data_IF_254495223114
#
_entry.id   IF_254495223114
#
_cell.length_a   1.000
_cell.length_b   1.000
_cell.length_c   1.000
_cell.angle_alpha   90.00
_cell.angle_beta   90.00
_cell.angle_gamma   90.00
#
_symmetry.space_group_name_H-M   'P 1'
#
loop_
_entity.id
_entity.type
_entity.pdbx_description
1 polymer ?
#
# COMPACT_ATOMS: atom_id res chain seq x y z
N UNK A 1 13.70 -25.88 -4.87
CA UNK A 1 14.35 -24.30 -4.24
C UNK A 1 14.78 -23.72 -6.21
N UNK A 2 14.99 -24.85 -6.83
CA UNK A 2 15.51 -24.09 -8.50
C UNK A 2 13.66 -24.38 -8.88
N UNK A 3 12.69 -24.59 -8.81
CA UNK A 3 11.41 -24.74 -9.39
C UNK A 3 10.42 -23.35 -9.16
N UNK A 4 10.44 -22.48 -8.16
CA UNK A 4 9.71 -21.38 -7.88
C UNK A 4 10.12 -20.39 -8.54
N UNK A 5 11.73 -20.21 -9.26
CA UNK A 5 11.93 -19.28 -10.15
C UNK A 5 11.72 -19.26 -11.55
N UNK A 6 10.87 -20.60 -11.89
CA UNK A 6 10.66 -20.68 -13.31
C UNK A 6 9.30 -20.13 -13.15
N UNK A 7 8.67 -19.99 -12.58
CA UNK A 7 7.53 -19.06 -12.03
C UNK A 7 7.05 -17.36 -12.50
N UNK A 8 8.40 -17.35 -12.05
CA UNK A 8 8.01 -15.66 -12.24
C UNK A 8 8.33 -15.54 -13.66
N UNK A 9 8.31 -14.67 -14.67
CA UNK A 9 8.66 -14.48 -16.01
C UNK A 9 9.62 -13.74 -15.83
N UNK A 10 10.95 -14.43 -16.59
CA UNK A 10 11.97 -13.01 -16.48
C UNK A 10 11.71 -11.94 -17.75
N UNK A 11 11.92 -11.02 -17.25
CA UNK A 11 12.04 -9.35 -17.20
C UNK A 11 10.24 -9.19 -18.06
N UNK A 12 9.56 -9.11 -16.71
CA UNK A 12 8.89 -7.72 -16.91
C UNK A 12 9.54 -6.94 -17.44
N UNK A 13 8.84 -6.05 -19.00
CA UNK A 13 9.69 -5.41 -19.55
C UNK A 13 9.73 -3.75 -19.21
N UNK A 14 10.86 -3.02 -19.21
CA UNK A 14 10.56 -2.00 -18.29
C UNK A 14 9.92 -0.99 -18.61
N UNK A 15 9.15 -1.13 -19.79
CA UNK A 15 7.08 -0.55 -19.96
C UNK A 15 6.14 -1.21 -19.10
N UNK A 16 6.43 -2.26 -18.57
CA UNK A 16 5.37 -3.12 -17.61
C UNK A 16 5.24 -2.83 -16.81
N UNK A 17 6.97 -2.23 -15.73
CA UNK A 17 7.49 -1.92 -14.67
C UNK A 17 6.91 -0.25 -14.18
N UNK A 18 7.12 0.30 -15.63
CA UNK A 18 6.11 1.79 -15.01
C UNK A 18 5.06 1.99 -15.06
N UNK A 19 4.32 0.89 -16.13
CA UNK A 19 2.49 1.12 -16.02
C UNK A 19 2.12 0.48 -14.50
N UNK A 20 3.07 0.07 -13.92
CA UNK A 20 2.33 -0.65 -12.68
C UNK A 20 1.96 0.18 -11.47
N UNK A 21 2.65 1.43 -11.03
CA UNK A 21 2.53 2.59 -10.30
C UNK A 21 0.97 3.05 -10.70
N UNK A 22 0.54 3.90 -12.05
CA UNK A 22 -0.63 4.43 -12.22
C UNK A 22 -1.47 3.48 -12.82
N UNK A 23 -1.43 1.90 -12.45
CA UNK A 23 -2.52 1.09 -12.86
C UNK A 23 -3.01 0.59 -11.35
N UNK A 24 -2.27 0.90 -10.48
CA UNK A 24 -2.13 0.21 -9.21
C UNK A 24 -3.41 1.45 -8.40
N UNK A 25 -2.61 2.74 -8.54
CA UNK A 25 -3.23 4.14 -8.46
C UNK A 25 -4.62 4.22 -8.80
N UNK A 26 -4.95 3.95 -9.77
CA UNK A 26 -6.38 3.90 -10.48
C UNK A 26 -7.28 2.44 -10.14
N UNK A 27 -6.63 1.47 -9.59
CA UNK A 27 -7.40 0.32 -9.21
C UNK A 27 -7.58 0.87 -7.42
N UNK A 28 -6.91 1.56 -6.81
CA UNK A 28 -7.20 2.15 -5.66
C UNK A 28 -8.35 3.08 -5.51
N UNK A 29 -8.21 3.77 -6.62
CA UNK A 29 -8.89 5.16 -6.84
C UNK A 29 -10.52 4.63 -7.27
N UNK A 30 -10.53 3.55 -8.37
CA UNK A 30 -12.13 3.02 -8.58
C UNK A 30 -12.36 2.31 -7.52
N UNK A 31 -11.91 1.79 -6.27
CA UNK A 31 -12.31 0.46 -5.51
C UNK A 31 -12.94 1.51 -4.07
N UNK A 32 -12.09 2.92 -3.84
CA UNK A 32 -12.55 4.14 -3.35
C UNK A 32 -13.90 4.54 -3.69
N UNK A 33 -14.03 4.95 -4.69
CA UNK A 33 -15.19 5.52 -5.36
C UNK A 33 -16.41 4.62 -5.60
N UNK A 34 -16.35 3.49 -5.76
CA UNK A 34 -17.17 1.82 -5.90
C UNK A 34 -17.73 2.00 -4.27
N UNK A 35 -16.55 2.02 -3.15
CA UNK A 35 -16.75 1.54 -1.58
C UNK A 35 -17.46 3.03 -1.16
N UNK A 36 -17.56 4.32 -1.88
CA UNK A 36 -18.65 5.12 -1.31
C UNK A 36 -19.90 5.66 -2.03
N UNK A 37 -19.51 5.10 -3.63
CA UNK A 37 -20.89 5.45 -4.10
C UNK A 37 -21.93 4.38 -4.42
N UNK A 38 -21.09 3.01 -4.04
CA UNK A 38 -22.77 1.92 -4.21
C UNK A 38 -21.97 1.20 -2.59
N UNK A 39 -21.19 0.66 -2.17
CA UNK A 39 -21.34 0.02 -1.01
C UNK A 39 -21.61 0.72 0.48
N UNK A 40 -21.12 1.65 0.73
CA UNK A 40 -21.64 2.69 1.96
C UNK A 40 -22.52 3.55 1.66
N UNK A 41 -23.22 3.64 0.19
CA UNK A 41 -24.31 4.44 -0.12
C UNK A 41 -24.78 5.32 0.62
N UNK A 42 -25.22 4.31 2.13
CA UNK A 42 -26.86 4.74 2.68
C UNK A 42 -25.87 5.29 3.99
N UNK A 43 -24.74 5.29 3.86
CA UNK A 43 -24.01 6.09 5.47
C UNK A 43 -24.33 7.49 5.41
N UNK A 44 -24.10 7.78 6.87
CA UNK A 44 -23.61 9.24 6.36
C UNK A 44 -22.84 9.71 5.97
N UNK A 45 -22.43 11.04 5.07
CA UNK A 45 -21.32 11.22 4.36
C UNK A 45 -19.87 11.46 4.63
N UNK A 46 -19.74 11.55 6.43
CA UNK A 46 -18.40 11.32 6.83
C UNK A 46 -17.87 10.08 7.33
N UNK A 47 -18.82 9.22 7.64
CA UNK A 47 -18.88 7.88 8.05
C UNK A 47 -18.19 7.18 6.99
N UNK A 48 -19.15 7.47 5.06
CA UNK A 48 -18.84 7.01 4.10
C UNK A 48 -17.70 7.66 3.45
N UNK A 49 -16.94 8.16 3.92
CA UNK A 49 -15.55 8.53 3.15
C UNK A 49 -14.25 7.64 4.11
N UNK A 50 -15.16 7.25 5.50
CA UNK A 50 -13.67 7.21 6.48
C UNK A 50 -14.06 5.48 5.85
N UNK A 51 -15.39 4.81 5.70
CA UNK A 51 -15.23 3.62 5.47
C UNK A 51 -14.91 3.40 3.87
N UNK A 52 -14.80 4.22 3.26
CA UNK A 52 -14.07 4.02 1.59
C UNK A 52 -12.79 3.89 2.14
N UNK A 53 -11.90 4.84 2.68
CA UNK A 53 -10.49 4.56 3.07
C UNK A 53 -10.42 3.44 3.49
N UNK A 54 -10.83 2.65 4.71
CA UNK A 54 -11.06 1.48 5.17
C UNK A 54 -10.90 0.41 4.49
N UNK A 55 -11.86 0.91 3.33
CA UNK A 55 -11.94 -0.47 2.29
C UNK A 55 -10.71 -0.26 1.45
N UNK A 56 -10.15 0.78 0.75
CA UNK A 56 -9.00 0.45 0.08
C UNK A 56 -7.36 0.45 0.72
N UNK A 57 -7.72 0.49 2.15
CA UNK A 57 -6.63 -0.15 3.34
C UNK A 57 -6.66 -1.85 2.97
N UNK A 58 -8.09 -2.02 3.38
CA UNK A 58 -8.03 -3.73 4.18
C UNK A 58 -7.51 -4.42 2.09
N UNK A 59 -7.74 -3.68 1.08
CA UNK A 59 -7.57 -3.70 -0.35
C UNK A 59 -6.47 -3.91 -0.58
N UNK A 60 -5.74 -2.94 0.01
CA UNK A 60 -3.73 -2.79 -0.13
C UNK A 60 -3.01 -3.65 1.07
N UNK A 61 -3.24 -3.57 2.43
CA UNK A 61 -2.99 -4.17 3.27
C UNK A 61 -2.89 -5.79 3.32
N UNK A 62 -3.94 -6.38 2.79
CA UNK A 62 -4.22 -8.00 2.85
C UNK A 62 -2.87 -8.60 1.89
N UNK A 63 -2.99 -8.10 0.54
CA UNK A 63 -1.77 -8.24 -0.31
C UNK A 63 -0.46 -7.40 -0.10
N UNK A 64 -0.60 -6.83 0.10
CA UNK A 64 0.94 -6.08 0.89
C UNK A 64 1.52 -6.89 1.54
N UNK A 65 1.14 -7.60 2.92
CA UNK A 65 1.60 -8.54 3.85
C UNK A 65 1.68 -9.49 3.04
N UNK A 66 1.11 -10.18 2.55
CA UNK A 66 1.78 -11.42 1.52
C UNK A 66 2.74 -11.40 0.30
N UNK A 67 2.34 -10.45 -0.10
CA UNK A 67 3.70 -9.55 -1.32
C UNK A 67 4.92 -9.28 -0.70
N UNK A 68 5.00 -8.43 0.58
CA UNK A 68 5.77 -7.99 0.95
C UNK A 68 6.59 -9.12 2.06
N UNK A 69 6.31 -10.12 2.88
CA UNK A 69 6.32 -11.29 3.03
C UNK A 69 7.05 -12.34 2.61
N UNK A 70 6.54 -12.46 1.23
CA UNK A 70 6.74 -13.01 0.20
C UNK A 70 8.57 -12.80 -0.63
N UNK A 71 8.52 -11.36 -0.77
CA UNK A 71 9.48 -10.67 -1.25
C UNK A 71 10.68 -10.94 -0.34
N UNK A 72 10.33 -10.50 1.00
CA UNK A 72 11.71 -10.89 2.07
C UNK A 72 11.95 -12.30 2.22
N UNK A 73 11.21 -13.34 2.33
CA UNK A 73 11.54 -14.36 2.47
C UNK A 73 12.54 -15.05 1.12
N UNK A 74 12.02 -14.59 -0.28
CA UNK A 74 12.93 -15.22 -1.10
C UNK A 74 13.84 -14.73 -1.59
N UNK A 75 14.41 -13.54 -0.62
CA UNK A 75 15.71 -12.72 -0.66
C UNK A 75 16.86 -13.34 -0.09
N UNK A 76 18.06 -13.90 -0.90
CA UNK A 76 19.14 -14.31 0.05
C UNK A 76 20.06 -12.93 1.10
N UNK A 77 19.87 -11.46 0.39
CA UNK A 77 20.42 -10.74 0.74
C UNK A 77 19.48 -10.01 1.60
N UNK A 78 19.42 -10.31 2.80
CA UNK A 78 18.88 -9.42 4.14
C UNK A 78 19.79 -8.11 4.57
N UNK A 79 20.55 -8.01 4.07
CA UNK A 79 21.30 -6.47 4.55
C UNK A 79 20.05 -5.28 4.37
N UNK A 80 19.92 -4.50 5.60
CA UNK A 80 19.21 -3.34 5.42
C UNK A 80 19.38 -2.00 4.49
N UNK A 81 20.39 -1.90 4.20
CA UNK A 81 20.82 -1.25 3.15
C UNK A 81 20.73 -2.53 1.71
N UNK A 82 20.62 -3.46 1.82
CA UNK A 82 20.42 -4.05 0.63
C UNK A 82 19.77 -3.62 -1.08
N UNK A 83 20.78 -3.72 -2.20
CA UNK A 83 20.17 -3.39 -3.73
C UNK A 83 18.79 -3.89 -3.77
N UNK A 84 17.31 -3.17 -3.82
CA UNK A 84 16.11 -3.27 -4.14
C UNK A 84 15.85 -4.65 -5.02
N UNK A 85 15.16 -5.44 -5.06
CA UNK A 85 15.03 -6.60 -5.70
C UNK A 85 13.72 -6.05 -6.81
N UNK A 86 13.47 -6.18 -8.06
CA UNK A 86 12.50 -5.88 -8.83
C UNK A 86 11.31 -5.93 -8.58
N UNK A 87 10.70 -7.28 -7.66
CA UNK A 87 9.64 -7.80 -6.93
C UNK A 87 9.50 -6.76 -5.60
N UNK A 88 10.49 -6.71 -4.61
CA UNK A 88 10.49 -5.78 -3.56
C UNK A 88 10.04 -4.16 -3.67
N UNK A 89 10.60 -3.80 -4.92
CA UNK A 89 10.12 -2.88 -5.82
C UNK A 89 9.10 -2.80 -6.42
N UNK A 90 8.47 -3.25 -6.83
CA UNK A 90 6.80 -3.58 -7.26
C UNK A 90 6.15 -3.68 -5.97
N UNK A 91 6.31 -4.36 -4.71
CA UNK A 91 5.66 -3.92 -3.94
C UNK A 91 5.76 -2.73 -3.50
N UNK A 92 6.64 -1.65 -3.27
CA UNK A 92 6.75 -0.52 -2.80
C UNK A 92 5.79 -0.29 -4.00
N UNK A 93 5.66 0.20 -5.02
CA UNK A 93 4.93 0.76 -6.37
C UNK A 93 4.06 0.70 -5.64
N UNK A 94 3.21 -0.62 -5.61
CA UNK A 94 1.88 -0.89 -5.17
C UNK A 94 1.49 -0.26 -4.35
N UNK A 95 2.39 -0.39 -2.86
CA UNK A 95 2.10 0.66 -1.27
C UNK A 95 2.43 2.07 -1.63
N UNK A 96 3.24 2.71 -2.33
CA UNK A 96 3.16 4.05 -2.97
C UNK A 96 1.61 4.64 -3.50
N UNK A 97 0.86 3.48 -4.09
CA UNK A 97 -0.35 4.23 -5.07
C UNK A 97 -1.05 4.12 -4.02
N UNK A 98 -1.36 3.15 -3.05
CA UNK A 98 -2.24 3.32 -1.90
C UNK A 98 -2.04 4.53 -0.92
N UNK A 99 -0.98 4.17 -0.54
CA UNK A 99 -0.84 5.29 0.39
C UNK A 99 -1.30 7.57 -0.48
N UNK A 100 -1.18 7.29 -1.35
CA UNK A 100 -1.08 8.20 -2.58
C UNK A 100 -3.19 8.66 -2.10
N UNK A 101 -3.46 7.43 -2.56
CA UNK A 101 -5.15 7.39 -2.64
C UNK A 101 -5.56 7.85 -1.43
N UNK A 102 -5.13 7.05 -0.40
CA UNK A 102 -5.63 7.30 0.98
C UNK A 102 -5.33 8.87 1.36
N UNK A 103 -3.97 9.53 0.83
CA UNK A 103 -3.72 11.05 1.64
C UNK A 103 -4.66 11.67 0.57
N UNK A 104 -5.25 11.45 -0.68
CA UNK A 104 -6.35 12.24 -1.34
C UNK A 104 -7.40 12.41 -0.19
N UNK A 105 -7.99 10.95 -0.05
CA UNK A 105 -8.92 11.52 0.94
C UNK A 105 -8.72 12.18 2.38
N UNK A 106 -7.47 12.52 2.93
CA UNK A 106 -7.52 12.36 4.42
C UNK A 106 -7.30 13.88 3.55
N UNK A 107 -7.04 14.78 2.69
CA UNK A 107 -7.09 16.23 2.06
C UNK A 107 -8.30 16.56 1.97
N UNK A 108 -9.24 15.68 0.82
CA UNK A 108 -10.47 15.94 0.30
C UNK A 108 -11.74 15.93 1.82
N UNK A 109 -11.34 15.12 2.41
CA UNK A 109 -12.19 15.85 3.69
C UNK A 109 -12.10 15.67 4.98
N UNK A 110 -10.65 16.22 4.65
CA UNK A 110 -9.62 17.07 6.40
C UNK A 110 -10.37 16.97 7.46
N UNK A 111 -10.17 16.37 8.37
CA UNK A 111 -10.89 16.52 9.72
C UNK A 111 -9.59 17.19 10.68
N UNK A 112 -10.12 18.13 11.47
CA UNK A 112 -8.48 18.58 12.24
C UNK A 112 -8.42 17.49 13.17
N UNK A 113 -8.75 16.53 13.48
CA UNK A 113 -7.84 15.19 14.31
C UNK A 113 -6.86 14.04 13.42
N UNK A 114 -7.37 14.49 12.12
CA UNK A 114 -6.77 13.86 11.14
C UNK A 114 -4.88 14.14 10.77
N UNK A 115 -4.62 15.19 11.53
CA UNK A 115 -2.95 15.67 11.06
C UNK A 115 -2.26 14.82 11.37
N UNK A 116 -2.13 13.83 12.10
CA UNK A 116 -1.37 12.78 12.18
C UNK A 116 -1.10 11.74 11.47
N UNK A 117 -2.62 10.97 10.94
CA UNK A 117 -2.42 10.71 10.18
C UNK A 117 -1.76 11.19 8.60
N UNK A 118 -2.30 12.07 7.89
CA UNK A 118 -1.58 12.72 7.32
C UNK A 118 -0.10 12.83 7.36
N UNK A 119 0.58 13.62 8.42
CA UNK A 119 1.92 13.25 8.63
C UNK A 119 2.27 12.36 8.36
N UNK A 120 1.38 11.31 8.74
CA UNK A 120 2.43 9.58 8.89
C UNK A 120 2.42 9.06 7.17
N UNK A 121 0.89 9.72 6.69
CA UNK A 121 1.39 9.38 5.03
C UNK A 121 2.16 10.16 4.43
N UNK A 122 2.41 11.30 4.56
CA UNK A 122 3.74 11.91 3.81
C UNK A 122 5.14 11.41 4.26
N UNK A 123 4.89 11.17 5.83
CA UNK A 123 6.75 10.69 6.29
C UNK A 123 6.80 9.26 5.13
N UNK A 124 5.87 8.00 5.30
CA UNK A 124 5.46 7.03 4.67
C UNK A 124 5.90 7.17 3.10
N UNK A 125 5.19 8.06 2.25
CA UNK A 125 5.15 8.47 1.12
C UNK A 125 7.07 8.82 0.71
N UNK A 126 7.22 9.28 1.96
CA UNK A 126 8.73 10.00 1.53
C UNK A 126 9.70 9.21 1.76
N UNK A 127 9.74 7.95 2.64
CA UNK A 127 10.36 7.15 3.04
C UNK A 127 10.23 6.23 1.41
N UNK A 128 9.59 5.55 1.20
CA UNK A 128 8.87 4.54 0.23
C UNK A 128 9.76 5.37 -1.68
N UNK A 129 9.18 6.65 -1.50
CA UNK A 129 9.38 6.80 -3.05
C UNK A 129 11.20 7.53 -2.73
N UNK A 130 11.80 7.75 -1.69
CA UNK A 130 13.01 7.66 -1.57
C UNK A 130 13.82 6.36 -1.74
N UNK A 131 13.55 4.80 -0.93
CA UNK A 131 13.87 4.26 -1.52
C UNK A 131 13.76 3.22 -2.77
N UNK A 132 12.81 3.96 -3.35
CA UNK A 132 12.41 3.03 -4.74
C UNK A 132 12.72 3.63 -5.88
N UNK A 133 12.83 4.81 -5.46
CA UNK A 133 12.97 5.98 -7.24
C UNK A 133 14.57 6.92 -7.13
N UNK A 134 14.69 7.23 -5.79
CA UNK A 134 16.16 8.06 -5.58
C UNK A 134 17.50 7.03 -4.96
N UNK A 135 17.21 6.22 -4.22
CA UNK A 135 18.25 5.11 -4.05
C UNK A 135 18.25 4.09 -4.32
N UNK A 136 17.21 3.26 -4.45
CA UNK A 136 17.37 1.83 -5.02
C UNK A 136 17.51 0.62 -3.60
N UNK A 137 17.49 0.97 -3.00
CA UNK A 137 18.02 0.35 -1.68
C UNK A 137 17.36 0.46 -0.19
N UNK A 138 17.40 -0.76 0.66
CA UNK A 138 16.58 -0.69 1.48
C UNK A 138 15.51 -1.14 1.74
N UNK A 139 14.40 -1.75 0.55
CA UNK A 139 13.28 -1.91 0.69
C UNK A 139 13.32 -3.33 1.80
N UNK A 140 14.15 -4.58 1.99
CA UNK A 140 14.09 -5.49 2.90
C UNK A 140 13.70 -4.64 4.36
N UNK A 141 14.11 -3.55 4.75
CA UNK A 141 13.68 -3.23 6.49
C UNK A 141 12.41 -2.55 6.22
N UNK A 142 12.18 -1.49 5.16
CA UNK A 142 11.04 -1.23 4.85
C UNK A 142 9.55 -1.93 4.44
N UNK A 143 10.06 -3.38 3.68
CA UNK A 143 8.81 -4.20 3.80
C UNK A 143 8.53 -5.07 4.99
N UNK A 144 9.66 -4.66 5.73
CA UNK A 144 9.41 -5.58 7.18
C UNK A 144 8.38 -4.87 8.14
N UNK A 145 8.93 -3.30 8.04
CA UNK A 145 7.90 -2.38 9.17
C UNK A 145 6.50 -2.50 8.31
N UNK A 146 6.24 -2.45 6.93
CA UNK A 146 5.63 -2.94 5.94
C UNK A 146 4.51 -3.32 6.49
N UNK A 147 4.98 -5.03 6.75
CA UNK A 147 4.21 -6.03 7.40
C UNK A 147 3.41 -6.01 8.67
N UNK A 148 4.55 -5.25 9.61
CA UNK A 148 4.23 -4.84 10.68
C UNK A 148 2.77 -3.94 11.27
N UNK A 149 3.01 -2.86 10.13
CA UNK A 149 1.85 -1.77 10.10
C UNK A 149 0.83 -2.30 9.13
N UNK A 150 0.98 -3.26 8.41
CA UNK A 150 -0.69 -3.41 7.39
C UNK A 150 -1.24 -4.58 8.60
N UNK A 151 -0.68 -5.37 9.68
CA UNK A 151 -0.91 -6.35 10.53
C UNK A 151 -1.48 -5.21 11.71
N UNK A 152 -1.24 -4.20 11.87
CA UNK A 152 -2.26 -3.44 12.86
C UNK A 152 -3.00 -2.34 12.47
N UNK A 153 -3.08 -1.94 10.87
CA UNK A 153 -3.62 -1.18 10.30
C UNK A 153 -5.03 -2.10 10.07
N UNK A 154 -5.08 -3.05 9.30
CA UNK A 154 -6.33 -4.58 9.48
C UNK A 154 -7.24 -4.09 11.15
N UNK A 155 -6.16 -4.61 12.05
CA UNK A 155 -7.35 -4.71 13.35
C UNK A 155 -7.72 -3.16 13.11
N UNK A 156 -6.88 -2.12 13.51
CA UNK A 156 -7.63 -0.74 13.21
C UNK A 156 -9.25 -0.42 12.61
N UNK A 157 -8.46 -0.68 10.86
CA UNK A 157 -9.62 -0.78 9.95
C UNK A 157 -11.29 -1.18 10.44
N UNK A 158 -10.73 -2.91 10.97
CA UNK A 158 -12.28 -3.52 11.07
C UNK A 158 -12.75 -2.63 12.49
N UNK A 159 -11.97 -2.72 13.55
CA UNK A 159 -12.80 -1.54 14.56
C UNK A 159 -13.52 -0.23 13.81
N UNK A 160 -12.90 0.31 13.55
CA UNK A 160 -12.91 1.32 12.56
C UNK A 160 -14.61 1.41 12.48
N UNK A 161 -14.63 0.22 11.15
CA UNK A 161 -15.75 -0.09 10.38
C UNK A 161 -16.77 -1.04 11.81
N UNK A 162 -16.46 -1.39 12.45
CA UNK A 162 -17.31 -2.43 13.28
C UNK A 162 -17.87 -0.70 14.38
N UNK A 163 -17.07 0.15 14.40
CA UNK A 163 -17.91 1.20 15.07
C UNK A 163 -19.04 2.19 14.48
N UNK A 164 -18.96 1.40 13.23
CA UNK A 164 -19.97 2.26 13.06
C UNK A 164 -21.49 0.95 12.30
N UNK A 165 -21.38 0.01 12.39
CA UNK A 165 -22.18 -1.37 12.53
C UNK A 165 -22.91 -1.16 13.37
#
# INVERSE_FOLDING_TARGET
MQLLQTLIPPSSSPTAVAAALPVAFASFLVIYILGYSLVFRHWPSGARSEASSCLISLFHGTPAVFLASFAIYSDSDRGFAATNTPFQSAVLDFSVAYFFVDLLHYVFFFSPGDALFIGHHLATLFVFLTCRYLVGHGAFAILTLLVLAEVTSFCQNVWTLAGWL
#
